data_IF_664592697313
#
_entry.id   IF_664592697313
#
_cell.length_a   1.000
_cell.length_b   1.000
_cell.length_c   1.000
_cell.angle_alpha   90.00
_cell.angle_beta   90.00
_cell.angle_gamma   90.00
#
_symmetry.space_group_name_H-M   'P 1'
#
loop_
_entity.id
_entity.type
_entity.pdbx_description
1 polymer ?
#
# COMPACT_ATOMS: atom_id res chain seq x y z
N UNK A 1 13.26 1.01 -9.28
CA UNK A 1 13.83 -0.22 -8.50
C UNK A 1 13.09 -0.87 -7.61
N UNK A 2 13.05 -2.32 -7.53
CA UNK A 2 11.72 -3.09 -7.35
C UNK A 2 12.69 -2.50 -5.57
N UNK A 3 11.30 -2.13 -4.79
CA UNK A 3 11.29 -2.28 -3.26
C UNK A 3 10.41 -3.39 -3.09
N UNK A 4 11.45 -4.49 -1.59
CA UNK A 4 11.02 -5.41 -1.19
C UNK A 4 10.56 -4.44 0.05
N UNK A 5 9.28 -4.80 0.13
CA UNK A 5 8.07 -4.50 1.19
C UNK A 5 7.73 -5.76 1.26
N UNK A 6 7.77 -6.25 2.85
CA UNK A 6 7.10 -7.17 3.42
C UNK A 6 5.34 -7.20 2.93
N UNK A 7 5.06 -8.43 3.15
CA UNK A 7 3.32 -8.60 3.01
C UNK A 7 2.90 -8.04 3.93
N UNK A 8 2.92 -8.18 5.18
CA UNK A 8 2.44 -7.05 6.38
C UNK A 8 2.36 -5.82 6.46
N UNK A 9 3.59 -5.35 5.64
CA UNK A 9 3.85 -3.89 5.39
C UNK A 9 2.71 -3.39 4.33
N UNK A 10 2.90 -3.60 3.30
CA UNK A 10 2.11 -3.72 2.27
C UNK A 10 0.56 -3.72 2.49
N UNK A 11 0.41 -4.88 3.40
CA UNK A 11 -1.37 -4.74 4.23
C UNK A 11 -1.48 -3.89 4.62
N UNK A 12 -0.58 -3.47 6.09
CA UNK A 12 -0.97 -2.14 6.55
C UNK A 12 -0.78 -0.97 6.04
N UNK A 13 0.11 -0.80 4.71
CA UNK A 13 0.00 0.49 4.00
C UNK A 13 -1.39 0.79 3.18
N UNK A 14 -1.80 -0.47 2.43
CA UNK A 14 -2.93 -0.47 1.77
C UNK A 14 -4.07 -0.28 3.10
N UNK A 15 -4.03 -0.30 4.50
CA UNK A 15 -5.10 -0.42 5.46
C UNK A 15 -5.46 1.21 5.77
N UNK A 16 -4.02 2.05 5.84
CA UNK A 16 -3.89 2.90 6.26
C UNK A 16 -4.52 4.00 5.53
N UNK A 17 -3.79 3.69 4.22
CA UNK A 17 -4.73 4.75 2.96
C UNK A 17 -5.67 4.57 2.55
N UNK A 18 -6.64 3.76 3.11
CA UNK A 18 -7.85 3.72 3.13
C UNK A 18 -8.65 4.39 4.16
N UNK A 19 -8.34 4.18 5.61
CA UNK A 19 -8.64 4.43 6.29
C UNK A 19 -8.38 5.82 6.85
N UNK A 20 -7.94 6.30 5.64
CA UNK A 20 -7.47 8.04 6.07
C UNK A 20 -7.20 8.76 4.60
N UNK A 21 -8.02 8.09 3.69
CA UNK A 21 -8.58 8.62 2.75
C UNK A 21 -7.24 9.08 2.03
N UNK A 22 -5.87 8.43 2.21
CA UNK A 22 -4.53 8.96 1.62
C UNK A 22 -4.84 8.25 0.13
N UNK A 23 -3.96 9.39 -0.79
CA UNK A 23 -3.77 9.06 -2.18
C UNK A 23 -2.48 8.17 -2.52
N UNK A 24 -1.93 8.02 -1.52
CA UNK A 24 -0.32 7.52 -1.22
C UNK A 24 -0.03 7.40 0.36
N UNK A 25 0.84 6.64 -0.15
CA UNK A 25 1.44 6.10 1.42
C UNK A 25 3.01 5.84 1.03
N UNK A 26 3.59 6.92 1.95
CA UNK A 26 5.03 7.35 2.42
C UNK A 26 5.78 5.69 2.91
N UNK A 27 6.01 4.99 2.28
CA UNK A 27 7.01 3.99 3.04
C UNK A 27 8.87 3.84 2.37
N UNK A 28 9.08 4.01 4.17
CA UNK A 28 10.54 4.11 4.38
C UNK A 28 11.05 2.60 3.29
N UNK A 29 11.77 2.60 2.46
CA UNK A 29 12.82 1.71 2.36
C UNK A 29 13.68 0.81 2.99
N UNK A 30 13.45 -0.75 3.85
CA UNK A 30 14.54 -0.90 4.47
C UNK A 30 15.59 -1.10 4.12
N UNK A 31 16.08 -1.44 2.60
CA UNK A 31 17.45 -1.41 2.11
C UNK A 31 18.11 -0.41 2.05
N UNK A 32 17.16 1.28 0.94
CA UNK A 32 18.12 2.54 0.84
C UNK A 32 17.77 3.35 1.65
N UNK A 33 16.66 2.99 3.42
CA UNK A 33 16.32 4.37 4.07
C UNK A 33 15.49 5.41 3.19
N UNK A 34 15.43 5.13 1.92
CA UNK A 34 14.72 6.52 0.85
C UNK A 34 12.93 5.94 1.04
N UNK A 35 12.66 7.28 1.60
CA UNK A 35 10.97 7.68 1.34
C UNK A 35 10.78 7.64 0.09
N UNK A 36 9.50 6.34 0.24
CA UNK A 36 9.01 6.38 -1.43
C UNK A 36 7.74 6.71 -1.21
N UNK A 37 7.30 7.47 -2.36
CA UNK A 37 5.50 7.30 -2.24
C UNK A 37 5.41 6.05 -3.37
N UNK A 38 4.21 5.75 -2.38
CA UNK A 38 3.65 4.17 -3.09
C UNK A 38 2.08 5.11 -3.36
N UNK A 39 1.43 4.70 -4.64
CA UNK A 39 -0.13 4.66 -4.56
C UNK A 39 -0.71 3.47 -4.21
N UNK A 40 -1.80 3.55 -3.58
CA UNK A 40 -2.56 1.93 -3.61
C UNK A 40 -2.95 1.65 -4.72
N UNK A 41 -2.87 1.51 -5.57
CA UNK A 41 -2.75 0.97 -6.79
C UNK A 41 -1.56 0.24 -6.86
N UNK A 42 -0.67 0.39 -6.87
CA UNK A 42 1.01 0.02 -7.02
C UNK A 42 1.08 -1.45 -5.69
N UNK A 43 0.46 -0.47 -4.44
CA UNK A 43 0.32 -1.61 -3.56
C UNK A 43 -0.43 -2.63 -4.16
N UNK A 44 -2.02 -2.63 -4.65
CA UNK A 44 -2.54 -3.40 -4.65
C UNK A 44 -2.14 -4.47 -5.80
N UNK A 45 -1.27 -4.26 -6.90
CA UNK A 45 -0.23 -5.07 -7.81
C UNK A 45 0.13 -5.91 -7.27
N UNK A 46 1.23 -5.92 -6.08
CA UNK A 46 2.20 -6.47 -5.52
C UNK A 46 1.30 -7.41 -4.10
N UNK A 47 0.06 -7.05 -3.93
CA UNK A 47 -0.43 -7.00 -2.74
C UNK A 47 -2.19 -8.18 -3.92
N UNK A 48 -1.29 -9.51 -4.18
CA UNK A 48 -2.87 -9.64 -4.92
C UNK A 48 -3.91 -10.75 -4.14
N UNK A 49 -3.72 -10.93 -2.83
CA UNK A 49 -4.26 -11.67 -1.97
C UNK A 49 -4.79 -10.76 -0.71
N UNK A 50 -4.87 -9.14 -0.62
CA UNK A 50 -5.35 -8.05 -0.11
C UNK A 50 -6.81 -8.09 -0.34
N UNK A 51 -7.88 -8.41 0.31
CA UNK A 51 -9.22 -8.31 -0.06
C UNK A 51 -9.38 -7.26 1.11
N UNK A 52 -9.91 -6.30 0.76
CA UNK A 52 -10.61 -5.22 1.80
C UNK A 52 -12.21 -5.82 1.44
N UNK A 53 -13.41 -5.93 2.40
CA UNK A 53 -14.06 -6.42 2.46
C UNK A 53 -15.48 -5.18 2.14
N UNK A 54 -14.54 -3.89 1.36
CA UNK A 54 -15.00 -2.56 1.02
C UNK A 54 -14.93 -2.20 -0.34
N UNK A 55 -14.59 -3.00 -0.81
CA UNK A 55 -14.96 -2.16 -2.75
C UNK A 55 -16.54 -2.59 -2.69
N UNK A 56 -17.01 -2.10 -1.57
CA UNK A 56 -18.93 -1.71 -1.97
C UNK A 56 -19.21 -0.26 -1.77
N UNK A 57 -18.57 0.64 -2.33
CA UNK A 57 -19.42 1.90 -2.49
C UNK A 57 -18.62 3.13 -3.74
N UNK A 58 -19.14 2.37 -4.83
CA UNK A 58 -19.39 3.88 -5.70
C UNK A 58 -20.30 3.26 -6.53
N UNK A 59 -21.34 3.77 -6.80
CA UNK A 59 -22.65 3.56 -7.32
C UNK A 59 -22.12 4.32 -8.92
#
# INVERSE_FOLDING_TARGET
MPISLNRATIYAALDEIHDGDLAHYDVRCPRCRKMNRVSAKQLRRVAPGWKRDRDEDTE
#
